data_IF_170921438868
#
_entry.id   IF_170921438868
#
_cell.length_a   1.000
_cell.length_b   1.000
_cell.length_c   1.000
_cell.angle_alpha   90.00
_cell.angle_beta   90.00
_cell.angle_gamma   90.00
#
_symmetry.space_group_name_H-M   'P 1'
#
loop_
_entity.id
_entity.type
_entity.pdbx_description
1 polymer ?
#
# COMPACT_ATOMS: atom_id res chain seq x y z
N UNK A 1 37.74 -5.89 -0.67
CA UNK A 1 38.08 -5.01 -1.59
C UNK A 1 36.86 -4.19 -1.74
N UNK A 2 37.60 -3.24 -2.12
CA UNK A 2 36.34 -1.78 -2.57
C UNK A 2 35.92 -2.54 -4.06
N UNK A 3 34.60 -2.42 -3.70
CA UNK A 3 33.81 -3.06 -4.93
C UNK A 3 33.92 -1.57 -5.73
N UNK A 4 34.06 -1.35 -7.30
CA UNK A 4 33.98 0.30 -8.26
C UNK A 4 32.69 -0.11 -8.63
N UNK A 5 32.13 1.14 -8.20
CA UNK A 5 30.77 1.89 -9.29
C UNK A 5 30.88 2.30 -10.13
N UNK A 6 30.59 1.70 -11.16
CA UNK A 6 30.73 1.70 -12.61
C UNK A 6 29.38 2.22 -13.23
N UNK A 7 28.09 1.71 -12.58
CA UNK A 7 27.10 2.57 -13.25
C UNK A 7 26.69 4.45 -12.80
N UNK A 8 26.17 4.91 -13.68
CA UNK A 8 25.65 6.38 -13.21
C UNK A 8 24.11 6.97 -13.67
N UNK A 9 23.36 7.48 -12.11
CA UNK A 9 22.38 7.98 -12.13
C UNK A 9 22.70 9.33 -12.42
N UNK A 10 21.51 9.89 -13.40
CA UNK A 10 21.29 11.42 -13.36
C UNK A 10 20.29 11.98 -13.08
N UNK A 11 19.96 12.70 -11.71
CA UNK A 11 18.74 13.34 -11.86
C UNK A 11 18.45 15.17 -11.92
N UNK A 12 17.86 15.29 -12.21
CA UNK A 12 17.45 16.85 -12.33
C UNK A 12 16.54 17.31 -10.97
N UNK A 13 17.11 18.40 -10.46
CA UNK A 13 16.73 18.88 -9.12
C UNK A 13 16.49 20.44 -9.16
N UNK A 14 15.77 21.27 -8.84
CA UNK A 14 15.63 22.50 -8.84
C UNK A 14 16.46 23.06 -7.50
N UNK A 15 16.75 24.53 -7.76
CA UNK A 15 17.47 25.40 -6.44
C UNK A 15 17.14 24.50 -4.98
N UNK A 16 15.48 24.55 -4.79
CA UNK A 16 15.51 24.16 -2.92
C UNK A 16 15.58 22.67 -2.81
N UNK A 17 15.65 21.83 -3.75
CA UNK A 17 16.02 20.79 -3.69
C UNK A 17 17.29 20.24 -3.51
N UNK A 18 18.04 20.85 -4.56
CA UNK A 18 19.48 20.99 -4.30
C UNK A 18 19.94 20.91 -2.79
N UNK A 19 19.64 22.00 -2.65
CA UNK A 19 19.50 23.00 -1.11
C UNK A 19 19.83 21.99 0.07
N UNK A 20 18.30 21.49 -0.14
CA UNK A 20 18.12 20.47 0.59
C UNK A 20 19.01 19.17 0.86
N UNK A 21 19.40 18.54 -0.50
CA UNK A 21 20.16 17.77 -0.21
C UNK A 21 21.70 18.11 0.27
N UNK A 22 22.54 19.30 -0.10
CA UNK A 22 23.33 19.66 0.67
C UNK A 22 23.25 19.81 1.89
N UNK A 23 22.47 19.90 2.40
CA UNK A 23 22.03 20.67 3.90
C UNK A 23 21.94 18.87 5.03
N UNK A 24 21.12 18.05 4.15
CA UNK A 24 21.02 16.63 4.57
C UNK A 24 22.29 15.81 4.50
N UNK A 25 23.29 16.23 3.57
CA UNK A 25 24.48 15.51 3.53
C UNK A 25 25.74 15.75 4.15
N UNK A 26 25.52 17.49 4.53
CA UNK A 26 26.22 17.97 6.03
C UNK A 26 26.31 17.82 7.13
N UNK A 27 24.27 17.49 7.53
CA UNK A 27 24.40 17.06 8.53
C UNK A 27 24.49 15.58 8.93
N UNK A 28 24.68 15.05 7.89
CA UNK A 28 24.99 13.37 8.16
C UNK A 28 26.24 13.06 8.15
N UNK A 29 27.21 13.70 7.73
CA UNK A 29 28.84 13.64 7.78
C UNK A 29 28.81 13.28 6.29
N UNK A 30 28.27 13.63 5.34
CA UNK A 30 27.94 12.34 4.53
C UNK A 30 28.38 13.07 2.86
N UNK A 31 29.27 12.69 1.88
CA UNK A 31 29.03 13.36 1.01
C UNK A 31 28.07 13.08 0.17
N UNK A 32 27.27 14.09 -0.88
CA UNK A 32 26.43 14.48 -1.63
C UNK A 32 26.20 13.00 -2.47
N UNK A 33 27.07 12.17 -2.81
CA UNK A 33 26.58 10.84 -3.73
C UNK A 33 26.43 9.54 -2.63
N UNK A 34 27.57 10.12 -1.52
CA UNK A 34 26.93 8.97 -0.53
C UNK A 34 25.86 8.56 -0.18
N UNK A 35 25.13 9.86 0.34
CA UNK A 35 23.93 10.42 1.31
C UNK A 35 22.78 9.82 0.25
N UNK A 36 22.50 10.63 -1.35
CA UNK A 36 22.06 10.10 -1.86
C UNK A 36 22.07 8.81 -2.09
N UNK A 37 22.70 8.18 -1.76
CA UNK A 37 22.85 6.52 -2.15
C UNK A 37 22.52 5.63 -1.20
N UNK A 38 22.75 6.27 0.28
CA UNK A 38 22.27 5.92 1.64
C UNK A 38 21.07 5.95 1.60
N UNK A 39 20.47 7.31 1.04
CA UNK A 39 18.42 7.14 1.07
C UNK A 39 18.08 6.29 0.06
N UNK A 40 18.58 6.57 -0.94
CA UNK A 40 17.72 5.43 -1.99
C UNK A 40 18.08 3.73 -2.25
N UNK A 41 18.69 3.55 -0.96
CA UNK A 41 19.14 1.66 -0.97
C UNK A 41 18.30 1.99 0.46
N UNK A 42 17.99 2.65 1.44
CA UNK A 42 17.59 2.17 2.48
C UNK A 42 15.91 3.00 2.71
N UNK A 43 15.78 3.71 1.63
CA UNK A 43 14.02 4.64 1.33
C UNK A 43 13.70 2.88 0.86
N UNK A 44 12.32 2.99 2.09
CA UNK A 44 11.25 1.73 1.58
C UNK A 44 10.57 2.55 0.63
N UNK A 45 10.67 1.79 -0.82
CA UNK A 45 9.73 1.69 -1.74
C UNK A 45 8.26 2.73 -1.63
N UNK A 46 7.91 3.95 -2.25
CA UNK A 46 6.70 4.07 -1.93
C UNK A 46 5.63 2.82 -2.14
N UNK A 47 4.97 2.42 -1.11
CA UNK A 47 4.17 1.11 -1.20
C UNK A 47 2.99 2.29 -1.96
N UNK A 48 3.22 1.20 -2.84
CA UNK A 48 1.70 1.91 -3.59
C UNK A 48 0.36 1.74 -2.26
N UNK A 49 -0.04 2.74 -1.71
CA UNK A 49 -1.04 2.51 -0.87
C UNK A 49 -2.08 1.65 -1.29
N UNK A 50 -2.42 0.52 -0.87
CA UNK A 50 -3.82 -0.28 -0.63
C UNK A 50 -4.17 0.70 0.48
N UNK A 51 -5.03 1.33 0.07
CA UNK A 51 -5.77 2.16 0.71
C UNK A 51 -5.64 1.40 2.18
N UNK A 52 -5.76 1.99 3.40
CA UNK A 52 -5.45 1.39 5.04
C UNK A 52 -7.26 1.57 4.90
N UNK A 53 -7.85 2.09 4.48
CA UNK A 53 -9.69 2.05 4.28
C UNK A 53 -9.96 0.67 3.43
N UNK A 54 -9.54 0.71 2.23
CA UNK A 54 -9.75 -0.72 1.53
C UNK A 54 -8.64 -1.96 2.41
N UNK A 55 -8.14 -2.15 2.77
CA UNK A 55 -7.70 -2.99 3.62
C UNK A 55 -8.54 -3.68 4.55
N UNK A 56 -8.83 -2.36 5.43
CA UNK A 56 -10.15 -2.60 6.29
C UNK A 56 -11.42 -3.19 6.22
N UNK A 57 -11.83 -2.38 4.97
CA UNK A 57 -13.14 -2.67 4.11
C UNK A 57 -13.18 -4.37 3.63
N UNK A 58 -11.98 -4.97 3.10
CA UNK A 58 -11.96 -5.85 2.32
C UNK A 58 -11.99 -7.06 4.09
N UNK A 59 -11.21 -6.87 5.18
CA UNK A 59 -11.11 -7.19 6.26
C UNK A 59 -12.59 -7.52 6.44
N UNK A 60 -13.42 -6.63 6.75
CA UNK A 60 -14.71 -6.76 7.49
C UNK A 60 -15.62 -7.69 6.35
N UNK A 61 -15.12 -7.63 4.89
CA UNK A 61 -15.86 -8.33 3.84
C UNK A 61 -15.84 -10.05 4.26
N UNK A 62 -14.37 -9.97 4.59
CA UNK A 62 -13.85 -11.38 5.45
C UNK A 62 -14.97 -11.96 6.41
N UNK A 63 -14.89 -11.07 7.32
CA UNK A 63 -15.32 -11.27 8.70
C UNK A 63 -16.98 -12.05 8.62
N UNK A 64 -17.94 -11.10 7.46
CA UNK A 64 -18.96 -11.58 7.17
C UNK A 64 -19.04 -12.72 6.51
N UNK A 65 -18.05 -13.68 5.80
CA UNK A 65 -18.12 -14.56 4.75
C UNK A 65 -17.97 -15.43 6.03
N UNK A 66 -16.91 -15.50 7.00
CA UNK A 66 -17.26 -16.44 8.05
C UNK A 66 -17.87 -16.59 8.98
N UNK A 67 -18.35 -15.92 9.14
CA UNK A 67 -19.85 -16.00 9.97
C UNK A 67 -20.93 -16.55 9.58
N UNK A 68 -20.99 -16.47 7.97
CA UNK A 68 -21.94 -17.25 6.91
C UNK A 68 -21.00 -18.65 7.30
N UNK A 69 -20.23 -18.86 6.69
CA UNK A 69 -19.55 -20.16 6.98
C UNK A 69 -20.22 -20.92 8.09
N UNK A 70 -19.39 -20.57 9.54
CA UNK A 70 -19.54 -21.21 10.68
C UNK A 70 -20.97 -20.63 10.85
N UNK A 71 -22.29 -20.13 10.56
CA UNK A 71 -23.59 -19.97 10.39
C UNK A 71 -24.06 -21.67 9.54
N UNK A 72 -23.55 -21.83 8.74
CA UNK A 72 -23.88 -22.94 7.30
C UNK A 72 -23.72 -24.25 8.47
N UNK A 73 -22.36 -24.50 8.67
CA UNK A 73 -21.69 -25.36 9.00
C UNK A 73 -22.17 -25.83 10.86
N UNK A 74 -23.43 -24.99 11.46
CA UNK A 74 -23.83 -25.14 12.36
C UNK A 74 -24.52 -26.00 12.35
N UNK A 75 -25.35 -25.25 11.79
CA UNK A 75 -27.11 -25.24 11.70
C UNK A 75 -27.28 -26.41 10.45
N UNK A 76 -26.68 -26.72 9.11
CA UNK A 76 -26.11 -27.69 8.31
C UNK A 76 -27.45 -27.11 7.23
N UNK A 77 -28.04 -26.23 7.44
CA UNK A 77 -29.30 -25.77 6.41
C UNK A 77 -28.59 -23.94 5.82
N UNK A 78 -29.01 -23.74 4.94
CA UNK A 78 -29.11 -22.35 4.30
C UNK A 78 -30.59 -21.69 4.49
N UNK A 79 -30.69 -20.69 5.41
CA UNK A 79 -31.91 -20.43 5.14
C UNK A 79 -31.79 -18.82 5.02
N UNK A 80 -33.26 -18.42 4.81
CA UNK A 80 -32.95 -17.05 4.87
C UNK A 80 -32.22 -15.73 4.84
N UNK A 81 -31.43 -15.95 6.30
CA UNK A 81 -30.49 -15.10 6.75
C UNK A 81 -29.16 -15.30 5.96
N UNK A 82 -28.55 -16.37 5.69
CA UNK A 82 -27.40 -16.92 4.95
C UNK A 82 -27.92 -16.21 3.62
N UNK A 83 -28.87 -16.54 3.05
CA UNK A 83 -28.86 -16.25 1.63
C UNK A 83 -28.87 -14.54 1.31
N UNK A 84 -29.46 -13.78 2.75
CA UNK A 84 -29.45 -11.92 2.60
C UNK A 84 -27.96 -11.41 3.30
N UNK A 85 -27.27 -12.19 3.62
CA UNK A 85 -25.38 -11.91 4.27
C UNK A 85 -24.95 -11.95 2.80
N UNK A 86 -25.19 -13.14 2.19
CA UNK A 86 -24.19 -13.43 0.81
C UNK A 86 -24.85 -12.62 -0.43
N UNK A 87 -26.15 -12.00 -0.30
CA UNK A 87 -26.38 -10.78 -1.00
C UNK A 87 -25.40 -9.70 -0.34
N UNK A 88 -25.49 -9.11 0.90
CA UNK A 88 -25.09 -7.96 1.08
C UNK A 88 -23.82 -7.97 0.91
N UNK A 89 -23.28 -9.00 0.81
CA UNK A 89 -21.54 -9.23 0.68
C UNK A 89 -21.44 -8.86 -0.46
N UNK A 90 -22.03 -9.51 -1.70
CA UNK A 90 -21.74 -9.14 -2.65
C UNK A 90 -22.01 -7.68 -3.07
N UNK A 91 -22.77 -6.91 -2.31
CA UNK A 91 -23.35 -5.80 -3.11
C UNK A 91 -21.68 -4.36 -2.36
N UNK A 92 -20.91 -4.79 -1.58
CA UNK A 92 -19.82 -4.52 -0.63
C UNK A 92 -19.23 -5.19 -1.55
N UNK A 93 -18.98 -5.96 -2.53
CA UNK A 93 -17.83 -6.16 -3.41
C UNK A 93 -17.63 -5.36 -4.77
N UNK A 94 -18.85 -5.28 -5.05
CA UNK A 94 -19.54 -4.26 -6.09
C UNK A 94 -19.03 -2.90 -5.80
N UNK A 95 -19.53 -2.63 -4.82
CA UNK A 95 -18.89 -1.15 -4.01
C UNK A 95 -17.37 -0.98 -3.89
N UNK A 96 -16.73 -1.66 -3.70
CA UNK A 96 -15.30 -2.06 -3.44
C UNK A 96 -15.26 -1.56 -4.82
N UNK A 97 -14.84 -2.46 -5.92
CA UNK A 97 -14.72 -2.11 -7.14
C UNK A 97 -15.24 -1.13 -7.66
N UNK A 98 -16.22 -0.26 -7.79
CA UNK A 98 -16.39 0.64 -8.38
C UNK A 98 -15.56 1.81 -7.69
N UNK A 99 -15.18 1.60 -6.47
CA UNK A 99 -14.31 3.02 -5.82
C UNK A 99 -12.93 2.93 -6.44
N UNK A 100 -12.34 1.54 -6.66
CA UNK A 100 -11.12 0.94 -7.51
C UNK A 100 -11.08 1.83 -8.73
N UNK A 101 -11.97 2.06 -10.03
CA UNK A 101 -12.38 2.54 -10.80
C UNK A 101 -12.08 3.98 -11.15
N UNK A 102 -12.11 4.61 -9.90
CA UNK A 102 -12.61 6.32 -9.87
C UNK A 102 -11.49 6.47 -9.41
N UNK A 103 -10.10 6.30 -9.51
CA UNK A 103 -8.76 6.87 -9.13
C UNK A 103 -8.27 8.49 -9.12
N UNK A 104 -9.42 9.16 -9.48
CA UNK A 104 -9.00 11.15 -10.24
C UNK A 104 -10.27 11.82 -9.09
N UNK A 105 -9.64 12.22 -7.48
CA UNK A 105 -10.31 13.29 -7.45
C UNK A 105 -9.34 13.74 -6.32
#
# INVERSE_FOLDING_TARGET
MKQNKKNRLTIRLDDNELNQVNLNASISGLNKSSYIRYVLINAKPPIHKFDKAMIIQVARIGNNINQIAKHVNIDKVIDCVVLKQIIDVNKKLDDLMLQKQNPRS
#
